data_IF_542662603134
#
_entry.id   IF_542662603134
#
_cell.length_a   1.000
_cell.length_b   1.000
_cell.length_c   1.000
_cell.angle_alpha   90.00
_cell.angle_beta   90.00
_cell.angle_gamma   90.00
#
_symmetry.space_group_name_H-M   'P 1'
#
loop_
_entity.id
_entity.type
_entity.pdbx_description
1 polymer ?
#
# COMPACT_ATOMS: atom_id res chain seq x y z
N UNK A 1 -7.95 1.99 -2.45
CA UNK A 1 -7.34 0.55 -1.62
C UNK A 1 -6.29 -0.50 -2.30
N UNK A 2 -5.09 -0.60 -1.78
CA UNK A 2 -4.23 -1.23 -2.62
C UNK A 2 -4.40 -2.74 -2.34
N UNK A 3 -4.43 -3.79 -2.72
CA UNK A 3 -4.88 -5.43 -2.50
C UNK A 3 -4.27 -6.30 -3.22
N UNK A 4 -3.36 -7.15 -2.92
CA UNK A 4 -2.97 -8.37 -3.06
C UNK A 4 -4.15 -8.98 -3.69
N UNK A 5 -4.83 -8.96 -5.10
CA UNK A 5 -5.61 -9.59 -6.02
C UNK A 5 -5.33 -11.18 -6.25
N UNK A 6 -5.95 -12.00 -6.14
CA UNK A 6 -6.43 -13.53 -6.38
C UNK A 6 -6.04 -13.86 -7.93
N UNK A 7 -5.21 -14.85 -7.85
CA UNK A 7 -4.80 -16.38 -8.28
C UNK A 7 -2.78 -16.20 -8.72
N UNK A 8 -2.23 -15.29 -8.54
CA UNK A 8 -1.00 -15.13 -7.85
C UNK A 8 -0.39 -13.90 -7.48
N UNK A 9 -0.25 -13.79 -5.65
CA UNK A 9 -0.11 -12.38 -5.31
C UNK A 9 1.77 -12.47 -5.23
N UNK A 10 2.26 -13.40 -5.95
CA UNK A 10 3.83 -13.34 -6.18
C UNK A 10 4.23 -12.65 -7.57
N UNK A 11 4.77 -11.71 -8.14
CA UNK A 11 5.14 -11.36 -8.95
C UNK A 11 6.75 -11.27 -9.19
N UNK A 12 7.41 -11.08 -7.93
CA UNK A 12 8.84 -11.31 -7.82
C UNK A 12 9.72 -11.59 -6.95
N UNK A 13 10.82 -12.31 -6.59
CA UNK A 13 11.09 -12.44 -5.12
C UNK A 13 11.20 -13.91 -4.66
N UNK A 14 11.22 -14.16 -3.34
CA UNK A 14 11.32 -15.62 -2.37
C UNK A 14 9.56 -15.62 -2.12
N UNK A 15 9.23 -16.38 -2.20
CA UNK A 15 8.30 -17.16 -1.42
C UNK A 15 8.44 -18.66 -0.61
N UNK A 16 7.45 -18.76 0.52
CA UNK A 16 7.25 -20.30 1.16
C UNK A 16 5.69 -20.67 0.47
N UNK A 17 6.18 -21.80 0.02
CA UNK A 17 5.04 -22.63 -0.11
C UNK A 17 3.63 -22.98 0.83
N UNK A 18 2.79 -21.76 0.62
CA UNK A 18 1.48 -22.16 1.57
C UNK A 18 1.40 -21.15 2.27
N UNK A 19 2.67 -20.43 2.80
CA UNK A 19 2.12 -18.88 3.26
C UNK A 19 1.95 -17.46 2.43
N UNK A 20 3.02 -17.30 2.02
CA UNK A 20 2.49 -16.32 0.98
C UNK A 20 1.11 -15.85 0.18
N UNK A 21 0.24 -16.80 -0.42
CA UNK A 21 -0.90 -17.25 -0.72
C UNK A 21 -2.09 -17.14 0.19
N UNK A 22 -1.85 -17.84 1.44
CA UNK A 22 -2.72 -17.60 2.37
C UNK A 22 -2.76 -16.20 3.01
N UNK A 23 -1.00 -15.52 3.10
CA UNK A 23 -1.54 -14.18 3.77
C UNK A 23 -2.07 -13.16 3.35
N UNK A 24 -1.27 -12.75 1.77
CA UNK A 24 -0.97 -11.98 1.25
C UNK A 24 -2.24 -11.68 0.67
N UNK A 25 -3.04 -12.71 -0.07
CA UNK A 25 -4.19 -12.61 -0.59
C UNK A 25 -4.81 -12.12 -0.01
N UNK A 26 -5.94 -10.93 -0.72
CA UNK A 26 -7.24 -10.24 0.15
C UNK A 26 -6.20 -9.23 1.24
N UNK A 27 -4.81 -9.42 1.60
CA UNK A 27 -4.39 -8.28 2.62
C UNK A 27 -4.57 -6.70 1.68
N UNK A 28 -4.17 -6.05 2.71
CA UNK A 28 -4.23 -4.54 2.15
C UNK A 28 -3.05 -4.04 2.44
N UNK A 29 -2.22 -3.18 1.40
CA UNK A 29 -1.06 -2.50 1.90
C UNK A 29 -1.03 -1.30 1.86
N UNK A 30 -2.00 -0.06 1.74
CA UNK A 30 -2.30 0.93 1.42
C UNK A 30 -4.01 1.40 1.58
N UNK A 31 -4.70 1.94 2.33
CA UNK A 31 -6.27 2.31 2.04
C UNK A 31 -6.26 4.17 2.30
N UNK A 32 -7.25 4.44 2.06
CA UNK A 32 -7.62 6.17 1.54
C UNK A 32 -8.91 6.10 2.55
N UNK A 33 -9.57 6.35 3.56
CA UNK A 33 -10.94 5.97 4.05
C UNK A 33 -10.82 8.15 4.06
N UNK A 34 -12.47 8.51 3.96
CA UNK A 34 -12.64 9.66 3.94
C UNK A 34 -13.09 9.89 5.74
N UNK A 35 -12.30 11.18 6.35
CA UNK A 35 -12.26 11.42 7.67
C UNK A 35 -13.02 13.22 7.79
N UNK A 36 -14.12 13.06 8.06
CA UNK A 36 -14.38 14.44 8.13
C UNK A 36 -14.59 15.38 7.40
N UNK A 37 -14.14 16.47 6.80
CA UNK A 37 -13.36 17.00 5.59
C UNK A 37 -12.09 16.99 4.92
N UNK A 38 -11.43 15.56 5.43
CA UNK A 38 -9.99 15.25 4.71
C UNK A 38 -10.40 14.15 4.33
N UNK A 39 -8.99 13.25 3.94
CA UNK A 39 -8.89 11.99 3.90
C UNK A 39 -7.79 11.48 5.15
N UNK A 40 -7.99 10.31 5.24
CA UNK A 40 -7.02 9.44 6.11
C UNK A 40 -6.40 8.79 4.94
N UNK A 41 -5.04 8.74 5.00
CA UNK A 41 -4.13 7.51 4.06
C UNK A 41 -3.65 6.54 4.72
N UNK A 42 -3.48 5.40 5.02
CA UNK A 42 -2.23 4.42 5.89
C UNK A 42 -2.25 3.73 4.88
N UNK A 43 -0.78 3.14 5.02
CA UNK A 43 0.16 1.98 4.49
C UNK A 43 0.10 1.30 5.42
N UNK A 44 0.50 0.23 5.85
CA UNK A 44 0.94 -1.14 6.61
C UNK A 44 2.04 -0.87 6.34
N UNK A 45 3.06 -0.43 6.14
CA UNK A 45 4.80 -0.23 6.26
C UNK A 45 5.13 1.35 5.90
N UNK A 46 6.47 1.52 6.27
CA UNK A 46 6.33 2.69 6.24
C UNK A 46 7.38 2.74 4.93
N UNK A 47 6.77 3.95 3.95
CA UNK A 47 6.68 4.11 3.06
C UNK A 47 8.42 4.90 2.46
N UNK A 48 8.85 5.21 3.32
CA UNK A 48 10.15 6.12 3.25
C UNK A 48 11.15 5.14 4.17
N UNK A 49 11.28 3.89 4.67
CA UNK A 49 11.78 3.13 5.22
C UNK A 49 13.52 2.99 4.25
N UNK A 50 14.20 3.96 4.91
CA UNK A 50 15.55 4.27 4.61
C UNK A 50 15.96 5.11 3.40
N UNK A 51 14.77 5.68 2.75
CA UNK A 51 14.80 6.18 1.60
C UNK A 51 15.35 5.54 0.29
N UNK A 52 14.94 3.86 0.81
CA UNK A 52 15.72 2.89 -0.55
C UNK A 52 14.88 2.68 -1.71
N UNK A 53 12.99 2.80 -1.27
CA UNK A 53 12.42 2.55 -2.47
C UNK A 53 11.67 3.83 -3.18
N UNK A 54 12.14 4.13 -4.31
CA UNK A 54 11.69 5.24 -5.09
C UNK A 54 9.66 5.09 -5.17
N UNK A 55 9.51 3.79 -5.54
CA UNK A 55 8.32 3.50 -5.84
C UNK A 55 7.27 3.85 -4.78
N UNK A 56 7.55 3.41 -3.25
CA UNK A 56 6.95 3.62 -2.28
C UNK A 56 7.36 5.62 -1.81
N UNK A 57 8.12 6.02 -1.99
CA UNK A 57 8.04 7.20 -1.57
C UNK A 57 7.59 8.37 -2.82
N UNK A 58 7.29 7.82 -3.78
CA UNK A 58 6.06 8.34 -4.97
C UNK A 58 4.89 8.37 -3.94
N UNK A 59 4.03 7.28 -3.69
CA UNK A 59 3.21 7.03 -3.27
C UNK A 59 2.93 8.01 -1.90
N UNK A 60 3.94 7.93 -0.89
CA UNK A 60 4.29 8.69 0.12
C UNK A 60 3.56 10.28 -0.51
N UNK A 61 4.63 10.62 -1.20
CA UNK A 61 4.45 12.14 -1.71
C UNK A 61 2.92 12.86 -2.41
N UNK A 62 2.62 11.54 -2.71
CA UNK A 62 0.70 11.87 -3.75
C UNK A 62 0.02 11.69 -2.58
N UNK A 63 0.41 11.19 -0.97
CA UNK A 63 -1.12 11.16 0.18
C UNK A 63 -0.76 12.44 0.52
N UNK A 64 0.46 13.57 0.79
CA UNK A 64 0.98 14.57 1.28
C UNK A 64 0.21 15.54 -0.02
N UNK A 65 0.46 15.42 -1.27
CA UNK A 65 0.01 16.35 -1.99
C UNK A 65 -1.35 16.80 -2.25
N UNK A 66 -1.68 15.09 -2.93
CA UNK A 66 -2.92 15.17 -3.23
C UNK A 66 -3.75 14.58 -2.42
N UNK A 67 -3.93 14.31 -1.29
CA UNK A 67 -4.61 13.58 -0.15
C UNK A 67 -5.41 14.09 0.60
N UNK A 68 -5.52 15.63 0.86
CA UNK A 68 -6.39 16.30 0.97
C UNK A 68 -8.18 16.40 0.48
N UNK A 69 -7.34 15.31 -1.09
CA UNK A 69 -9.30 16.21 -1.61
C UNK A 69 -9.13 17.55 -2.43
N UNK A 70 -9.08 17.78 -3.93
CA UNK A 70 -9.96 19.12 -4.25
C UNK A 70 -11.07 19.08 -3.13
N UNK A 71 -11.33 20.60 -3.01
CA UNK A 71 -12.82 20.79 -2.39
C UNK A 71 -13.80 20.55 -3.78
#
# INVERSE_FOLDING_TARGET
MVVFNEKAPVLSGFTWPGNTEKFLTGSVWASVERAGRGNVVAFAENPLFRGFWRGTAMLFANAVLFGAGRP
#
